data_IF_902827146711
#
_entry.id   IF_902827146711
#
_cell.length_a   1.000
_cell.length_b   1.000
_cell.length_c   1.000
_cell.angle_alpha   90.00
_cell.angle_beta   90.00
_cell.angle_gamma   90.00
#
_symmetry.space_group_name_H-M   'P 1'
#
loop_
_entity.id
_entity.type
_entity.pdbx_description
1 polymer ?
#
# COMPACT_ATOMS: atom_id res chain seq x y z
N UNK A 1 -21.15 0.27 -6.98
CA UNK A 1 -20.44 0.20 -5.57
C UNK A 1 -19.87 1.85 -5.30
N UNK A 2 -19.05 2.46 -6.70
CA UNK A 2 -18.59 3.83 -6.31
C UNK A 2 -20.13 4.87 -6.17
N UNK A 3 -20.80 4.90 -7.01
CA UNK A 3 -21.87 5.79 -6.91
C UNK A 3 -23.11 5.69 -5.84
N UNK A 4 -22.94 4.92 -4.99
CA UNK A 4 -23.24 4.63 -3.75
C UNK A 4 -22.18 4.82 -2.59
N UNK A 5 -21.42 5.43 -2.78
CA UNK A 5 -20.03 5.67 -1.89
C UNK A 5 -19.83 4.29 -1.37
N UNK A 6 -19.98 3.20 -1.93
CA UNK A 6 -18.83 1.80 -1.31
C UNK A 6 -17.64 1.93 -1.60
N UNK A 7 -16.46 1.41 -1.20
CA UNK A 7 -15.35 1.91 -1.53
C UNK A 7 -14.99 0.51 -1.22
N UNK A 8 -15.17 0.01 -0.36
CA UNK A 8 -14.59 -1.59 0.61
C UNK A 8 -15.65 -2.62 0.05
N UNK A 9 -14.94 -3.91 -0.28
CA UNK A 9 -15.06 -4.93 -0.70
C UNK A 9 -15.77 -6.16 0.30
N UNK A 10 -15.81 -5.71 1.71
CA UNK A 10 -17.06 -6.05 2.42
C UNK A 10 -18.50 -5.31 2.65
N UNK A 11 -18.07 -4.04 1.98
CA UNK A 11 -19.42 -3.14 1.55
C UNK A 11 -20.10 -3.67 0.52
N UNK A 12 -19.16 -4.00 -0.44
CA UNK A 12 -19.82 -4.78 -2.06
C UNK A 12 -20.10 -6.06 -1.50
N UNK A 13 -19.79 -6.61 -0.86
CA UNK A 13 -20.11 -8.29 -0.92
C UNK A 13 -21.52 -8.05 -0.02
N UNK A 14 -21.85 -7.33 1.12
CA UNK A 14 -23.20 -7.15 1.78
C UNK A 14 -24.19 -6.44 0.85
N UNK A 15 -24.35 -5.84 0.14
CA UNK A 15 -24.78 -5.24 -1.33
C UNK A 15 -25.36 -6.13 -2.16
N UNK A 16 -24.61 -7.71 -2.14
CA UNK A 16 -24.72 -8.48 -2.89
C UNK A 16 -25.69 -9.40 -2.69
N UNK A 17 -26.22 -9.06 -1.10
CA UNK A 17 -27.38 -9.82 -0.16
C UNK A 17 -28.52 -9.00 0.09
N UNK A 18 -28.27 -7.88 0.16
CA UNK A 18 -29.05 -6.88 0.78
C UNK A 18 -29.84 -5.74 -0.46
N UNK A 19 -29.56 -5.75 -1.73
CA UNK A 19 -29.76 -5.02 -2.42
C UNK A 19 -29.82 -5.66 -3.88
N UNK A 20 -30.99 -5.35 -4.58
CA UNK A 20 -32.14 -6.13 -5.44
C UNK A 20 -30.92 -5.93 -6.90
N UNK A 21 -30.05 -4.77 -7.17
CA UNK A 21 -29.54 -4.68 -8.44
C UNK A 21 -28.60 -5.66 -7.94
N UNK A 22 -27.75 -5.14 -7.15
CA UNK A 22 -26.29 -6.00 -7.28
C UNK A 22 -26.87 -7.90 -6.86
N UNK A 23 -27.86 -7.59 -6.83
CA UNK A 23 -28.31 -9.56 -6.36
C UNK A 23 -28.57 -10.34 -7.85
N UNK A 24 -29.30 -8.85 -8.41
CA UNK A 24 -29.54 -9.49 -10.01
C UNK A 24 -27.80 -9.44 -10.64
N UNK A 25 -26.69 -8.76 -10.58
CA UNK A 25 -25.77 -8.64 -11.34
C UNK A 25 -24.88 -9.57 -11.26
N UNK A 26 -25.32 -10.40 -9.82
CA UNK A 26 -24.33 -11.36 -9.36
C UNK A 26 -25.23 -13.06 -9.55
N UNK A 27 -26.24 -12.62 -10.23
CA UNK A 27 -27.69 -13.96 -10.49
C UNK A 27 -28.04 -14.71 -9.12
N UNK A 28 -28.11 -13.71 -8.27
CA UNK A 28 -28.73 -14.40 -7.07
C UNK A 28 -27.56 -15.17 -6.08
N UNK A 29 -25.92 -15.24 -6.55
CA UNK A 29 -25.53 -15.70 -5.87
C UNK A 29 -24.60 -14.40 -4.87
N UNK A 30 -24.40 -15.01 -3.69
CA UNK A 30 -23.34 -14.11 -2.97
C UNK A 30 -21.81 -14.38 -2.86
N UNK A 31 -21.08 -13.28 -3.13
CA UNK A 31 -19.82 -12.97 -3.28
C UNK A 31 -18.97 -13.33 -2.10
N UNK A 32 -17.89 -13.44 -2.00
CA UNK A 32 -17.01 -13.20 -0.57
C UNK A 32 -16.00 -12.08 -1.30
N UNK A 33 -16.20 -11.35 0.23
CA UNK A 33 -15.67 -10.39 0.27
C UNK A 33 -13.72 -10.50 -0.04
N UNK A 34 -13.57 -11.41 0.66
CA UNK A 34 -11.66 -11.66 0.24
C UNK A 34 -11.69 -12.29 -1.75
N UNK A 35 -12.86 -12.54 -2.09
CA UNK A 35 -12.60 -12.78 -3.59
C UNK A 35 -12.84 -11.86 -4.34
N UNK A 36 -13.04 -10.56 -3.93
CA UNK A 36 -13.33 -9.24 -4.35
C UNK A 36 -12.52 -8.55 -3.79
N UNK A 37 -11.70 -8.55 -2.78
CA UNK A 37 -10.29 -7.59 -2.18
C UNK A 37 -9.29 -8.35 -3.13
N UNK A 38 -9.16 -9.87 -2.99
CA UNK A 38 -8.40 -10.47 -4.22
C UNK A 38 -8.15 -9.90 -5.57
N UNK A 39 -9.47 -9.68 -5.99
CA UNK A 39 -9.39 -9.24 -7.44
C UNK A 39 -9.05 -7.86 -7.56
N UNK A 40 -9.23 -7.25 -6.76
CA UNK A 40 -8.98 -5.58 -6.63
C UNK A 40 -7.45 -5.53 -7.02
N UNK A 41 -6.94 -6.49 -5.94
CA UNK A 41 -5.24 -6.17 -5.76
C UNK A 41 -4.64 -6.81 -7.08
N UNK A 42 -4.98 -8.00 -7.52
CA UNK A 42 -3.86 -8.54 -8.39
C UNK A 42 -4.35 -8.45 -9.96
N UNK A 43 -5.59 -7.95 -10.30
CA UNK A 43 -6.78 -8.26 -11.82
C UNK A 43 -6.26 -6.30 -12.08
N UNK A 44 -5.43 -5.65 -11.44
CA UNK A 44 -5.26 -4.40 -11.83
C UNK A 44 -4.48 -3.61 -13.56
N UNK A 45 -3.94 -4.89 -13.63
CA UNK A 45 -3.75 -4.95 -15.25
C UNK A 45 -4.85 -4.99 -16.35
N UNK A 46 -5.60 -6.07 -15.84
CA UNK A 46 -6.57 -6.51 -16.68
C UNK A 46 -7.73 -5.63 -16.35
N UNK A 47 -7.89 -4.74 -15.67
CA UNK A 47 -8.72 -3.50 -15.32
C UNK A 47 -8.29 -2.38 -16.20
N UNK A 48 -7.15 -1.99 -16.23
CA UNK A 48 -6.45 -1.30 -17.10
C UNK A 48 -6.74 -1.46 -18.80
N UNK A 49 -6.39 -2.45 -18.72
CA UNK A 49 -6.63 -2.54 -20.66
C UNK A 49 -8.53 -3.40 -20.45
N UNK A 50 -9.44 -3.41 -19.86
CA UNK A 50 -10.46 -3.69 -19.93
C UNK A 50 -11.60 -1.84 -20.55
N UNK A 51 -10.50 -0.98 -19.50
CA UNK A 51 -11.36 0.16 -19.68
C UNK A 51 -10.48 1.03 -20.71
N UNK A 52 -9.55 0.39 -21.38
CA UNK A 52 -8.57 0.99 -22.19
C UNK A 52 -9.71 0.30 -23.58
N UNK A 53 -9.84 -0.68 -23.70
CA UNK A 53 -10.51 -1.23 -24.79
C UNK A 53 -12.14 -0.59 -24.65
N UNK A 54 -12.77 -0.55 -23.83
CA UNK A 54 -14.08 0.06 -23.58
C UNK A 54 -14.11 1.51 -24.42
N UNK A 55 -13.15 1.96 -23.64
CA UNK A 55 -13.21 3.63 -24.47
C UNK A 55 -12.40 3.56 -26.02
N UNK A 56 -11.71 2.56 -26.51
CA UNK A 56 -11.26 2.20 -27.94
C UNK A 56 -12.49 1.98 -28.74
N UNK A 57 -13.27 1.00 -28.01
CA UNK A 57 -14.80 0.55 -28.94
C UNK A 57 -15.38 1.89 -29.05
N UNK A 58 -15.92 2.87 -27.87
CA UNK A 58 -16.87 3.73 -27.76
C UNK A 58 -16.11 5.12 -29.00
N UNK A 59 -14.69 5.22 -28.73
CA UNK A 59 -14.34 6.05 -29.90
C UNK A 59 -14.48 5.52 -31.75
N UNK A 60 -14.35 4.17 -31.77
CA UNK A 60 -14.70 3.68 -33.03
C UNK A 60 -16.01 3.86 -33.27
N UNK A 61 -16.89 3.87 -32.31
CA UNK A 61 -18.16 4.11 -32.79
C UNK A 61 -18.69 5.38 -32.74
N UNK A 62 -17.63 6.45 -32.80
CA UNK A 62 -18.07 7.97 -32.93
C UNK A 62 -18.58 8.56 -31.69
N UNK A 63 -19.29 7.69 -30.60
CA UNK A 63 -19.57 8.03 -29.41
C UNK A 63 -18.60 9.08 -28.52
N UNK A 64 -17.24 8.80 -28.71
CA UNK A 64 -16.60 10.11 -28.17
C UNK A 64 -15.60 10.41 -28.99
N UNK A 65 -15.36 11.63 -28.47
CA UNK A 65 -14.32 12.28 -29.41
C UNK A 65 -13.11 12.53 -28.17
N UNK A 66 -12.12 11.96 -28.27
CA UNK A 66 -10.55 12.11 -27.19
C UNK A 66 -10.30 12.96 -27.98
N UNK A 67 -10.32 14.90 -27.29
CA UNK A 67 -9.69 15.65 -27.41
C UNK A 67 -8.87 16.00 -26.46
N UNK A 68 -9.68 15.90 -24.85
CA UNK A 68 -8.60 16.29 -23.69
C UNK A 68 -9.10 14.94 -22.97
N UNK A 69 -7.81 14.74 -21.98
CA UNK A 69 -7.59 13.72 -21.14
C UNK A 69 -7.06 14.69 -19.93
N UNK A 70 -8.00 15.23 -18.93
CA UNK A 70 -7.93 15.48 -17.32
C UNK A 70 -7.59 14.64 -16.11
N UNK A 71 -6.31 14.70 -15.57
CA UNK A 71 -6.39 13.60 -14.70
C UNK A 71 -5.88 14.65 -13.60
N UNK A 72 -6.59 14.20 -12.53
CA UNK A 72 -6.00 14.65 -11.37
C UNK A 72 -5.76 13.65 -9.73
N UNK A 73 -4.66 14.03 -9.31
CA UNK A 73 -4.11 13.22 -8.34
C UNK A 73 -5.08 13.60 -7.26
N UNK A 74 -5.47 12.29 -6.64
CA UNK A 74 -5.83 12.16 -5.26
C UNK A 74 -5.30 11.63 -4.20
N UNK A 75 -5.18 12.41 -3.02
CA UNK A 75 -4.12 11.97 -1.80
C UNK A 75 -4.70 10.80 -1.38
N UNK A 76 -4.25 9.72 -1.47
CA UNK A 76 -4.95 8.62 -0.47
C UNK A 76 -4.10 7.81 0.72
N UNK A 77 -4.55 8.24 1.93
CA UNK A 77 -4.21 7.96 3.44
C UNK A 77 -3.54 6.73 3.41
N UNK A 78 -2.29 6.77 4.09
CA UNK A 78 -1.28 5.47 3.71
C UNK A 78 -1.56 4.80 5.09
N UNK A 79 -1.31 3.79 5.43
CA UNK A 79 -1.70 2.99 6.60
C UNK A 79 -0.03 2.92 6.95
N UNK A 80 0.41 4.11 7.62
CA UNK A 80 1.81 4.41 8.34
C UNK A 80 1.25 5.49 9.55
N UNK A 81 2.07 4.86 10.62
CA UNK A 81 1.81 6.38 11.71
C UNK A 81 2.83 7.26 11.51
N UNK A 82 2.65 8.51 11.45
CA UNK A 82 3.68 9.89 11.75
C UNK A 82 5.24 9.52 12.04
N UNK A 83 5.03 8.27 13.68
CA UNK A 83 5.85 8.44 14.29
C UNK A 83 7.19 7.40 13.24
N UNK A 84 6.66 6.56 12.36
CA UNK A 84 7.43 5.84 11.96
C UNK A 84 8.25 6.57 10.55
N UNK A 85 8.13 7.65 10.26
CA UNK A 85 9.08 8.45 9.92
C UNK A 85 9.87 8.89 10.37
N UNK A 86 11.21 8.43 9.99
CA UNK A 86 12.85 8.53 10.39
C UNK A 86 13.68 9.53 9.13
N UNK A 87 15.13 10.24 9.92
CA UNK A 87 15.92 10.36 9.16
C UNK A 87 16.85 9.35 8.52
N UNK A 88 17.67 9.58 7.67
CA UNK A 88 18.55 8.64 7.52
C UNK A 88 19.58 7.96 8.21
N UNK A 89 19.92 9.06 9.06
CA UNK A 89 20.83 8.03 10.47
C UNK A 89 20.00 7.56 11.23
N UNK A 90 19.09 7.97 11.98
CA UNK A 90 17.75 7.03 12.56
C UNK A 90 17.75 5.80 12.02
N UNK A 91 17.46 5.46 10.38
CA UNK A 91 16.79 3.95 9.76
C UNK A 91 18.20 3.26 9.88
N UNK A 92 19.29 3.97 9.72
CA UNK A 92 20.61 3.18 9.30
C UNK A 92 20.51 2.44 11.06
N UNK A 93 20.52 3.14 12.26
CA UNK A 93 20.59 2.77 13.47
C UNK A 93 19.53 1.43 13.86
N UNK A 94 18.62 1.99 12.85
CA UNK A 94 17.63 0.61 13.01
C UNK A 94 17.58 -0.32 12.10
N UNK A 95 18.34 -0.69 11.31
CA UNK A 95 18.29 -1.34 10.23
C UNK A 95 19.70 -2.34 10.68
N UNK A 96 20.71 -1.41 11.94
CA UNK A 96 21.47 -2.75 12.51
C UNK A 96 20.70 -3.15 14.04
N UNK A 97 20.15 -2.54 14.62
CA UNK A 97 19.59 -3.43 15.27
C UNK A 97 18.13 -4.26 14.92
N UNK A 98 18.03 -4.27 13.63
CA UNK A 98 16.80 -5.43 12.90
C UNK A 98 17.94 -6.30 12.66
N UNK A 99 18.94 -6.34 12.37
CA UNK A 99 20.08 -7.28 11.80
C UNK A 99 20.70 -7.94 13.19
N UNK A 100 20.77 -7.22 13.98
CA UNK A 100 21.46 -7.59 15.34
C UNK A 100 20.19 -9.35 15.76
N UNK A 101 19.04 -8.10 15.55
CA UNK A 101 18.00 -9.46 16.05
C UNK A 101 17.32 -10.19 15.42
N UNK A 102 17.86 -10.40 13.64
CA UNK A 102 17.55 -11.64 13.30
C UNK A 102 18.77 -12.34 13.61
N UNK A 103 20.02 -12.19 13.34
CA UNK A 103 21.64 -13.11 13.94
C UNK A 103 21.20 -13.57 15.43
N UNK A 104 20.80 -12.60 16.25
CA UNK A 104 20.59 -13.32 17.73
C UNK A 104 19.28 -14.84 17.47
N UNK A 105 18.37 -14.78 17.06
CA UNK A 105 16.88 -15.42 16.70
C UNK A 105 17.57 -16.10 15.77
N UNK A 106 18.38 -16.96 14.74
CA UNK A 106 19.54 -17.80 14.13
C UNK A 106 20.43 -18.07 15.16
N UNK A 107 20.64 -17.76 15.95
CA UNK A 107 21.73 -18.40 17.00
C UNK A 107 21.03 -19.16 18.00
N UNK A 108 19.66 -18.58 18.73
CA UNK A 108 19.51 -19.08 19.78
C UNK A 108 18.72 -20.51 19.24
N UNK A 109 18.11 -20.39 17.62
CA UNK A 109 17.71 -22.01 16.79
C UNK A 109 18.85 -22.78 16.84
N UNK A 110 20.03 -22.07 16.70
CA UNK A 110 21.03 -23.67 16.32
C UNK A 110 21.04 -24.21 17.94
N UNK A 111 21.13 -23.51 18.84
CA UNK A 111 21.05 -23.86 20.26
C UNK A 111 19.85 -24.97 20.87
N UNK A 112 18.72 -24.60 20.47
CA UNK A 112 17.46 -25.38 20.33
C UNK A 112 16.14 -25.39 19.62
N UNK A 113 16.96 -26.86 18.74
CA UNK A 113 16.15 -26.70 17.99
C UNK A 113 14.83 -27.46 18.07
N UNK A 114 14.64 -27.96 19.19
CA UNK A 114 13.42 -28.80 19.92
C UNK A 114 11.90 -27.63 20.49
N UNK A 115 12.82 -26.61 21.16
CA UNK A 115 11.88 -25.75 21.65
C UNK A 115 10.30 -25.59 21.61
N UNK A 116 9.78 -24.91 22.47
CA UNK A 116 8.55 -24.98 22.55
C UNK A 116 7.97 -23.65 21.26
N UNK A 117 7.75 -24.38 20.68
CA UNK A 117 6.92 -23.87 18.96
C UNK A 117 7.81 -23.55 18.39
N UNK A 118 8.39 -24.60 17.37
CA UNK A 118 9.15 -24.23 15.70
C UNK A 118 7.84 -23.09 15.06
N UNK A 119 6.27 -22.84 15.71
CA UNK A 119 5.41 -22.30 14.51
C UNK A 119 5.99 -20.43 14.96
N UNK A 120 5.84 -20.42 16.34
CA UNK A 120 6.25 -18.58 17.23
C UNK A 120 6.95 -18.51 16.71
N UNK A 121 8.36 -19.13 16.23
CA UNK A 121 9.71 -18.79 15.95
C UNK A 121 10.22 -18.40 14.80
N UNK A 122 9.29 -19.02 13.93
CA UNK A 122 9.19 -19.16 12.36
C UNK A 122 8.34 -17.70 12.24
N UNK A 123 7.17 -17.22 12.63
CA UNK A 123 7.08 -15.92 13.07
C UNK A 123 7.08 -14.95 13.30
N UNK A 124 8.15 -15.37 14.30
CA UNK A 124 9.08 -13.99 14.75
C UNK A 124 9.92 -13.75 13.83
N UNK A 125 10.92 -14.80 13.33
CA UNK A 125 11.78 -14.58 12.02
C UNK A 125 11.10 -14.12 11.05
N UNK A 126 9.54 -14.17 10.42
CA UNK A 126 9.40 -13.97 9.51
C UNK A 126 8.77 -12.37 9.65
N UNK A 127 8.67 -11.96 11.25
CA UNK A 127 8.32 -10.47 11.66
C UNK A 127 9.63 -9.30 11.76
N UNK A 128 10.52 -10.47 12.00
CA UNK A 128 11.65 -9.34 12.10
C UNK A 128 12.38 -9.61 10.68
N UNK A 129 12.34 -10.27 9.64
CA UNK A 129 12.76 -10.11 8.34
C UNK A 129 11.97 -9.29 7.50
N UNK A 130 10.58 -9.08 7.73
CA UNK A 130 10.01 -8.42 6.97
C UNK A 130 10.53 -6.58 7.76
N UNK A 131 10.44 -6.62 9.10
CA UNK A 131 11.15 -5.53 9.23
C UNK A 131 12.32 -4.77 8.52
N UNK A 132 13.47 -5.59 8.49
CA UNK A 132 14.74 -5.50 8.32
C UNK A 132 14.80 -4.76 6.61
N UNK A 133 13.36 -5.68 5.90
CA UNK A 133 13.59 -5.40 4.33
C UNK A 133 12.52 -4.16 4.55
N UNK A 134 11.76 -3.61 4.82
CA UNK A 134 11.10 -2.22 4.83
C UNK A 134 11.71 -1.62 5.42
N UNK A 135 12.68 -1.46 6.36
CA UNK A 135 13.34 -0.13 7.01
C UNK A 135 14.75 -0.58 5.64
N UNK A 136 14.99 -1.54 4.75
CA UNK A 136 16.23 -1.54 3.71
C UNK A 136 15.25 -0.23 2.39
N UNK A 137 14.08 -1.03 2.54
CA UNK A 137 13.36 0.06 1.30
C UNK A 137 13.52 1.31 1.25
N UNK A 138 13.07 1.82 2.95
CA UNK A 138 13.08 3.09 3.68
C UNK A 138 14.26 3.57 3.20
N UNK A 139 15.31 2.90 3.10
CA UNK A 139 16.53 3.82 3.29
C UNK A 139 17.18 4.26 1.63
N UNK A 140 16.59 3.25 0.81
CA UNK A 140 16.41 2.50 -0.61
C UNK A 140 15.66 4.24 -1.80
N UNK A 141 14.90 5.00 -0.48
CA UNK A 141 14.13 5.84 -0.72
C UNK A 141 14.36 6.77 -0.51
N UNK A 142 15.50 7.17 0.44
CA UNK A 142 15.87 8.56 0.76
C UNK A 142 16.30 9.36 0.16
N UNK A 143 17.56 9.23 -0.74
CA UNK A 143 17.85 10.18 -2.00
C UNK A 143 17.59 10.68 -2.30
N UNK A 144 16.00 9.97 -3.00
CA UNK A 144 14.99 10.41 -3.94
C UNK A 144 14.35 11.59 -3.10
N UNK A 145 13.83 11.20 -1.86
CA UNK A 145 13.00 12.14 -0.65
C UNK A 145 13.99 13.41 -0.76
N UNK A 146 15.48 13.37 -0.42
CA UNK A 146 16.31 14.68 -0.33
C UNK A 146 16.58 15.38 -1.51
N UNK A 147 16.50 14.75 -2.54
CA UNK A 147 16.17 15.74 -4.09
C UNK A 147 14.94 16.05 -4.02
N UNK A 148 13.94 15.81 -3.69
CA UNK A 148 12.73 16.27 -3.59
C UNK A 148 12.91 17.71 -2.73
N UNK A 149 13.53 17.27 -1.43
CA UNK A 149 13.55 18.31 -0.84
C UNK A 149 14.26 19.68 -1.23
N UNK A 150 15.52 19.36 -1.52
CA UNK A 150 16.36 20.22 -2.87
C UNK A 150 15.52 21.30 -3.39
N UNK A 151 14.96 20.45 -4.68
CA UNK A 151 14.09 20.97 -5.41
C UNK A 151 12.97 21.99 -4.73
N UNK A 152 12.75 21.66 -3.50
CA UNK A 152 11.59 22.70 -2.42
C UNK A 152 11.94 23.61 -1.92
N UNK A 153 13.64 23.38 -1.82
CA UNK A 153 14.50 25.03 -1.02
C UNK A 153 14.62 24.31 0.26
N UNK A 154 14.47 23.41 0.58
CA UNK A 154 14.51 22.38 1.88
C UNK A 154 15.86 21.67 2.28
N UNK A 155 16.13 21.71 3.56
CA UNK A 155 17.19 21.42 3.72
C UNK A 155 17.11 19.17 3.32
N UNK A 156 18.29 18.84 2.62
CA UNK A 156 17.88 17.69 2.20
C UNK A 156 17.96 16.40 3.38
N UNK A 157 18.66 16.59 3.98
CA UNK A 157 18.94 16.03 5.70
C UNK A 157 17.93 15.59 6.23
N UNK A 158 16.46 16.90 6.03
CA UNK A 158 15.46 17.08 6.89
C UNK A 158 14.23 15.61 6.00
N UNK A 159 14.86 15.45 5.12
CA UNK A 159 14.14 13.80 4.84
C UNK A 159 13.67 12.66 5.23
N UNK A 160 12.61 12.43 5.29
CA UNK A 160 12.29 11.20 5.74
C UNK A 160 11.34 10.29 5.66
N UNK A 161 11.92 8.99 5.48
CA UNK A 161 11.03 7.80 4.89
C UNK A 161 10.13 6.87 6.19
N UNK A 162 9.17 6.35 5.99
CA UNK A 162 8.53 5.07 6.95
C UNK A 162 9.56 4.27 6.86
N UNK A 163 9.28 3.43 8.07
CA UNK A 163 9.87 2.05 8.43
C UNK A 163 9.08 1.50 8.40
N UNK A 164 7.43 1.72 8.29
CA UNK A 164 6.31 0.76 7.77
C UNK A 164 5.90 0.64 6.67
N UNK A 165 6.03 1.91 5.24
CA UNK A 165 5.73 1.61 4.52
C UNK A 165 6.33 2.78 3.69
N UNK A 166 7.67 2.50 2.98
CA UNK A 166 8.53 3.54 2.16
C UNK A 166 8.08 4.53 1.02
N UNK A 167 6.58 3.95 0.74
CA UNK A 167 6.08 4.65 -0.35
C UNK A 167 5.00 6.08 0.07
N UNK A 168 4.55 5.58 1.47
CA UNK A 168 4.53 6.76 1.82
C UNK A 168 5.20 8.18 1.91
N UNK A 169 4.45 9.43 2.00
CA UNK A 169 5.11 10.59 2.19
C UNK A 169 3.79 11.56 3.30
N UNK A 170 4.35 12.46 4.20
CA UNK A 170 3.63 13.21 4.81
C UNK A 170 3.24 14.56 3.71
N UNK A 171 1.99 14.49 3.73
CA UNK A 171 1.47 15.32 2.99
C UNK A 171 0.00 16.12 3.72
N UNK A 172 -0.20 17.31 2.72
CA UNK A 172 -1.07 18.51 3.55
C UNK A 172 -2.31 17.48 3.08
N UNK A 173 -3.79 17.36 3.65
CA UNK A 173 -5.02 16.47 3.24
C UNK A 173 -5.46 17.29 3.18
N UNK A 174 -6.98 17.59 2.52
CA UNK A 174 -7.90 18.73 2.43
C UNK A 174 -8.54 19.29 3.55
N UNK A 175 -8.20 18.49 4.82
CA UNK A 175 -9.01 19.20 5.92
C UNK A 175 -7.50 20.01 6.45
N UNK A 176 -6.67 20.04 5.88
CA UNK A 176 -5.80 20.81 6.45
C UNK A 176 -4.67 20.46 7.43
N UNK A 177 -4.81 18.76 7.32
CA UNK A 177 -4.17 18.52 8.43
C UNK A 177 -2.66 17.37 7.59
N UNK A 178 -1.67 17.63 8.17
CA UNK A 178 -0.65 16.57 7.21
C UNK A 178 -0.76 15.40 7.90
N UNK A 179 -0.60 14.41 7.30
CA UNK A 179 -1.02 12.78 7.17
C UNK A 179 -0.05 12.47 6.18
N UNK A 180 0.48 10.73 6.52
CA UNK A 180 1.12 10.08 5.73
C UNK A 180 -0.17 9.62 4.31
N UNK A 181 0.55 9.64 3.46
CA UNK A 181 -0.37 9.55 1.97
C UNK A 181 0.33 9.47 0.80
N UNK A 182 -0.19 8.83 0.16
CA UNK A 182 -0.02 8.28 -1.03
C UNK A 182 -0.51 9.66 -2.40
N UNK A 183 0.22 10.20 -3.63
CA UNK A 183 -0.18 10.91 -4.81
C UNK A 183 -0.13 10.17 -5.50
#
# INVERSE_FOLDING_TARGET
>A
ATLEGVGHARGIARLTQTHDAYRWICGGVQVNYHTLADFRSQEGDALDELLTDNVASLMAAGVVKFKTAAQDGMRVRASAGAASFRREERLKACLEAAREQVATLKAQQADDPAGESARKQAAQRRAVSEREARIEAALARQPELAAIKKKQGKKPEEARSSTTDADATIMKMGDGGFRPAYN
#
